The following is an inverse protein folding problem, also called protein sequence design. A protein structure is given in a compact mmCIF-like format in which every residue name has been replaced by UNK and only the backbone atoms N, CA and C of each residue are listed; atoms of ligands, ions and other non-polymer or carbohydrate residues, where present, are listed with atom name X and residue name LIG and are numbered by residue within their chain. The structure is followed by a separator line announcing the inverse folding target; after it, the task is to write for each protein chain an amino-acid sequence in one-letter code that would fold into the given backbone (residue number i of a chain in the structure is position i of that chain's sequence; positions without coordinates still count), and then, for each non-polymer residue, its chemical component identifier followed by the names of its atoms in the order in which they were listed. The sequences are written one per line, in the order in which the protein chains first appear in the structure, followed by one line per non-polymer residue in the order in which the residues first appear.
data_IF_983592096748
#
_entry.id   IF_983592096748
#
_cell.length_a   1.000
_cell.length_b   1.000
_cell.length_c   1.000
_cell.angle_alpha   90.00
_cell.angle_beta   90.00
_cell.angle_gamma   90.00
#
_symmetry.space_group_name_H-M   'P 1'
#
loop_
_entity.id
_entity.type
_entity.pdbx_description
1 polymer ?
#
# COMPACT_ATOMS: atom_id res chain seq x y z
N UNK A 1 6.16 15.15 9.69
CA UNK A 1 6.96 13.74 9.39
C UNK A 1 6.99 13.71 7.83
N UNK A 2 8.38 13.54 7.81
CA UNK A 2 8.13 12.55 6.19
C UNK A 2 7.69 11.72 5.66
N UNK A 3 7.56 11.75 4.63
CA UNK A 3 6.70 10.36 4.25
C UNK A 3 7.88 9.80 3.05
N UNK A 4 7.85 8.25 2.68
CA UNK A 4 8.84 8.25 1.91
C UNK A 4 8.90 8.52 0.76
N UNK A 5 9.99 8.39 0.12
CA UNK A 5 9.93 9.29 -1.50
C UNK A 5 9.12 8.76 -2.67
N UNK A 6 8.26 10.26 -2.72
CA UNK A 6 7.22 9.75 -3.56
C UNK A 6 7.60 9.42 -5.08
N UNK A 7 8.83 9.73 -4.99
CA UNK A 7 9.88 9.61 -6.63
C UNK A 7 9.50 8.02 -6.71
N UNK A 8 9.83 7.53 -5.98
CA UNK A 8 10.29 5.62 -6.53
C UNK A 8 9.24 5.40 -7.55
N UNK A 9 9.51 4.57 -8.43
CA UNK A 9 8.99 4.16 -9.50
C UNK A 9 7.38 3.53 -9.21
N UNK A 10 7.44 2.64 -8.25
CA UNK A 10 6.54 1.17 -7.93
C UNK A 10 5.59 1.29 -6.91
N UNK A 11 4.89 1.58 -6.48
CA UNK A 11 4.23 1.19 -5.37
C UNK A 11 3.11 0.07 -5.28
N UNK A 12 3.29 -0.94 -4.39
CA UNK A 12 2.32 -2.05 -4.24
C UNK A 12 1.46 -1.72 -3.23
N UNK A 13 0.17 -1.24 -3.32
CA UNK A 13 -0.84 -1.39 -2.45
C UNK A 13 -1.07 -3.17 -1.79
N UNK A 14 -1.03 -3.53 -0.91
CA UNK A 14 -1.77 -5.14 -0.45
C UNK A 14 -3.18 -4.85 0.20
N UNK A 15 -3.84 -5.40 -0.70
CA UNK A 15 -5.76 -5.40 -0.81
C UNK A 15 -5.96 -5.84 0.28
N UNK A 16 -5.19 -6.99 1.18
CA UNK A 16 -5.83 -7.83 1.88
C UNK A 16 -5.77 -7.27 3.14
N UNK A 17 -6.50 -7.22 4.29
CA UNK A 17 -5.78 -6.39 5.70
C UNK A 17 -4.55 -7.30 6.19
N UNK A 18 -3.66 -7.37 6.59
CA UNK A 18 -2.71 -7.54 7.67
C UNK A 18 -2.85 -7.80 9.10
N UNK A 19 -2.50 -8.03 10.42
CA UNK A 19 -2.69 -8.49 11.42
C UNK A 19 -1.32 -7.28 11.57
N UNK A 20 -1.98 -6.25 12.49
CA UNK A 20 -0.75 -5.03 12.42
C UNK A 20 0.47 -5.30 14.12
N UNK A 21 0.59 -6.54 14.40
CA UNK A 21 1.05 -7.02 15.30
C UNK A 21 2.78 -7.89 14.29
N UNK A 22 2.59 -7.69 13.03
CA UNK A 22 3.82 -8.06 12.43
C UNK A 22 4.37 -6.62 12.02
N UNK A 23 5.61 -6.90 12.46
CA UNK A 23 6.27 -5.23 12.36
C UNK A 23 7.62 -5.74 10.46
N UNK A 24 8.42 -5.30 10.28
CA UNK A 24 9.45 -5.54 9.38
C UNK A 24 9.38 -6.58 8.86
N UNK A 25 10.02 -7.72 9.84
CA UNK A 25 10.26 -8.95 9.50
C UNK A 25 9.00 -9.91 8.72
N UNK A 26 7.76 -9.33 10.24
CA UNK A 26 6.43 -10.39 9.17
C UNK A 26 6.22 -9.73 7.83
N UNK A 27 6.24 -8.30 8.04
CA UNK A 27 5.95 -7.73 6.46
C UNK A 27 6.82 -8.21 5.73
N UNK A 28 8.22 -8.18 5.74
CA UNK A 28 8.91 -8.61 4.79
C UNK A 28 8.67 -9.77 4.26
N UNK A 29 8.38 -10.74 5.00
CA UNK A 29 8.19 -12.21 4.89
C UNK A 29 7.33 -12.32 4.13
N UNK A 30 5.63 -11.83 4.36
CA UNK A 30 5.02 -11.59 3.52
C UNK A 30 4.81 -10.86 2.41
N UNK A 31 5.46 -10.27 2.05
CA UNK A 31 5.70 -9.94 0.24
C UNK A 31 6.73 -11.23 -0.05
N UNK A 32 7.68 -11.44 -0.01
CA UNK A 32 8.14 -12.69 -0.63
C UNK A 32 7.50 -13.77 -0.39
N UNK A 33 6.44 -14.23 0.29
CA UNK A 33 6.28 -15.56 0.57
C UNK A 33 4.72 -15.77 0.32
N UNK A 34 3.75 -14.74 0.61
CA UNK A 34 2.66 -14.50 0.57
C UNK A 34 2.11 -14.31 -1.47
N UNK A 35 3.20 -12.78 -1.09
CA UNK A 35 2.77 -11.70 -2.69
C UNK A 35 3.57 -12.29 -3.17
N UNK A 36 5.02 -12.81 -3.44
CA UNK A 36 5.67 -13.16 -4.50
C UNK A 36 6.19 -12.32 -4.87
N UNK A 37 6.74 -11.54 -4.01
CA UNK A 37 7.48 -9.91 -4.93
C UNK A 37 8.57 -10.02 -4.11
N UNK A 38 10.00 -9.43 -4.36
CA UNK A 38 11.05 -9.48 -3.71
C UNK A 38 11.27 -8.14 -3.26
N UNK A 39 11.05 -8.34 -1.46
CA UNK A 39 10.74 -6.59 -0.64
C UNK A 39 12.23 -5.77 -1.02
N UNK A 40 13.40 -6.54 -1.57
CA UNK A 40 14.65 -5.50 -1.40
C UNK A 40 14.49 -4.45 -2.67
N UNK A 41 13.49 -4.72 -3.37
CA UNK A 41 13.67 -3.62 -4.42
C UNK A 41 13.39 -2.67 -4.33
N UNK A 42 13.41 -1.28 -5.40
CA UNK A 42 13.06 0.14 -4.83
C UNK A 42 11.66 0.07 -5.21
N UNK A 43 11.14 -0.31 -4.23
CA UNK A 43 9.26 0.15 -4.08
C UNK A 43 9.30 0.07 -2.85
N UNK A 44 7.70 0.46 -2.75
CA UNK A 44 6.88 0.82 -1.64
C UNK A 44 5.84 -0.33 -1.42
N UNK A 45 5.73 -0.55 -0.22
CA UNK A 45 4.91 -1.77 -0.11
C UNK A 45 3.84 -1.79 1.05
N UNK A 46 2.58 -1.29 0.79
CA UNK A 46 1.30 -0.48 1.63
C UNK A 46 0.82 -1.52 2.27
N UNK A 47 0.32 -1.89 3.34
CA UNK A 47 -0.38 -2.79 3.70
C UNK A 47 -1.26 -1.78 5.16
N UNK A 48 -2.70 -2.61 5.33
CA UNK A 48 -3.85 -1.86 6.02
C UNK A 48 -3.97 -2.94 7.32
N UNK A 49 -4.82 -2.16 8.15
CA UNK A 49 -5.01 -3.00 8.91
C UNK A 49 -6.31 -3.39 9.20
N UNK A 50 -7.69 -4.50 9.48
CA UNK A 50 -8.69 -4.77 9.33
C UNK A 50 -9.72 -3.50 9.51
N UNK A 51 -9.33 -2.66 10.94
CA UNK A 51 -10.39 -1.58 10.90
C UNK A 51 -10.02 -0.31 10.17
N UNK A 52 -9.33 -0.05 8.85
CA UNK A 52 -8.25 0.37 7.90
C UNK A 52 -8.27 1.96 8.36
N UNK A 53 -8.16 2.22 9.94
CA UNK A 53 -7.68 3.59 10.57
C UNK A 53 -6.23 3.25 10.36
N UNK A 54 -5.51 2.31 10.03
CA UNK A 54 -3.97 2.09 10.41
C UNK A 54 -3.38 1.80 9.39
N UNK A 55 -1.91 2.34 8.46
CA UNK A 55 -1.26 1.98 7.39
C UNK A 55 0.35 1.99 8.03
N UNK A 56 0.58 1.15 7.07
CA UNK A 56 2.39 0.83 6.73
C UNK A 56 2.97 1.08 5.68
N UNK A 57 3.89 1.54 5.84
CA UNK A 57 4.77 1.32 4.05
C UNK A 57 6.07 0.70 4.63
N UNK A 58 6.81 -0.40 4.36
CA UNK A 58 7.60 -1.04 3.91
C UNK A 58 8.46 -1.13 3.08
N UNK A 59 9.60 -0.59 3.04
CA UNK A 59 10.87 -0.53 2.21
C UNK A 59 11.74 -0.78 2.27
N UNK A 60 12.46 -1.06 1.16
CA UNK A 60 13.92 -1.41 1.22
C UNK A 60 15.04 0.57 0.96
N UNK A 61 15.67 0.68 1.64
CA UNK A 61 16.83 1.62 1.78
C UNK A 61 18.05 1.40 2.01
N UNK A 62 19.00 0.91 0.85
CA UNK A 62 20.55 1.12 0.94
C UNK A 62 20.73 -0.45 1.43
N UNK A 63 20.85 -0.34 3.09
CA UNK A 63 21.17 -1.67 4.21
C UNK A 63 20.50 -1.93 4.89
N UNK A 64 18.96 -1.68 4.78
CA UNK A 64 17.91 -1.96 5.61
C UNK A 64 17.01 -1.96 5.10
N UNK A 65 15.73 -1.95 6.04
CA UNK A 65 14.18 -1.68 5.77
C UNK A 65 14.19 -0.52 6.62
N UNK A 66 13.05 -0.41 5.89
CA UNK A 66 12.18 0.98 7.00
C UNK A 66 11.08 0.90 6.61
N UNK A 67 10.34 1.26 7.45
CA UNK A 67 8.93 0.98 8.24
C UNK A 67 7.96 2.47 8.50
N UNK A 68 6.95 2.94 7.46
CA UNK A 68 6.38 4.13 7.93
C UNK A 68 5.60 3.86 8.42
N UNK A 69 4.61 4.64 9.43
CA UNK A 69 3.50 4.24 10.10
C UNK A 69 2.49 5.36 10.50
N UNK A 70 1.18 5.62 9.94
CA UNK A 70 0.11 6.59 10.11
C UNK A 70 -0.66 5.56 10.89
N UNK A 71 -1.62 6.75 11.45
CA UNK A 71 -3.17 5.89 12.14
C UNK A 71 -4.02 7.43 12.00
N UNK A 72 -4.96 7.09 12.00
CA UNK A 72 -6.06 8.26 11.34
C UNK A 72 -7.03 7.83 13.06
N UNK A 73 -7.00 9.24 13.51
CA UNK A 73 -7.45 9.25 14.61
C UNK A 73 -9.59 9.39 14.77
N UNK A 74 -9.50 10.24 13.28
CA UNK A 74 -11.18 9.62 13.15
C UNK A 74 -11.89 9.04 12.16
N UNK A 75 -10.78 9.19 11.52
CA UNK A 75 -11.60 8.64 10.01
C UNK A 75 -10.84 7.11 9.62
N UNK A 76 -11.38 7.03 7.89
CA UNK A 76 -10.76 5.81 7.53
C UNK A 76 -9.99 5.66 6.51
N UNK A 77 -8.70 5.16 6.06
CA UNK A 77 -8.40 5.03 4.86
C UNK A 77 -9.26 4.49 3.83
N UNK A 78 -9.23 5.05 2.40
CA UNK A 78 -10.54 4.47 1.67
C UNK A 78 -9.46 3.66 0.67
N UNK A 79 -10.27 2.35 0.80
CA UNK A 79 -9.40 1.31 0.50
C UNK A 79 -10.52 0.39 -0.32
N UNK A 80 -9.83 0.01 -1.44
CA UNK A 80 -10.15 -0.58 -2.83
C UNK A 80 -10.44 -2.02 -1.83
N UNK A 81 -11.67 -2.78 -2.93
CA UNK A 81 -12.52 -4.15 -2.46
C UNK A 81 -11.89 -5.20 -3.07
N UNK A 82 -12.06 -6.31 -2.34
CA UNK A 82 -10.88 -7.36 -2.68
C UNK A 82 -10.99 -8.02 -4.13
N UNK A 83 -11.81 -7.66 -4.41
CA UNK A 83 -12.04 -8.13 -6.37
C UNK A 83 -10.73 -7.86 -7.04
N UNK A 84 -10.29 -6.45 -6.87
CA UNK A 84 -8.74 -5.88 -7.73
C UNK A 84 -7.90 -6.88 -7.57
N UNK A 85 -7.81 -7.88 -7.05
CA UNK A 85 -6.79 -8.82 -6.44
C UNK A 85 -5.63 -9.02 -5.01
N UNK A 86 -4.66 -9.58 -4.98
CA UNK A 86 -3.91 -9.53 -4.08
C UNK A 86 -2.88 -8.29 -3.77
N UNK A 87 -2.40 -7.30 -5.12
CA UNK A 87 -2.26 -5.99 -4.85
C UNK A 87 -2.67 -5.64 -5.75
N UNK A 88 -2.18 -3.94 -6.09
CA UNK A 88 -2.98 -2.87 -6.73
C UNK A 88 -1.43 -2.10 -7.04
N UNK A 89 -0.95 -1.63 -8.21
CA UNK A 89 0.59 -1.23 -8.64
C UNK A 89 -0.41 0.74 -8.81
N UNK A 90 0.46 1.53 -7.69
CA UNK A 90 0.04 2.91 -7.42
C UNK A 90 1.28 3.59 -7.95
N UNK A 91 1.14 4.77 -8.86
CA UNK A 91 2.25 5.75 -8.53
C UNK A 91 2.23 6.69 -7.13
N UNK A 92 3.34 7.64 -6.85
CA UNK A 92 4.04 8.28 -6.22
C UNK A 92 2.31 8.85 -5.74
N UNK A 93 2.29 9.75 -6.61
CA UNK A 93 1.04 10.44 -6.33
C UNK A 93 -0.14 9.80 -5.81
N UNK A 94 -0.44 9.16 -6.67
CA UNK A 94 -1.45 8.16 -6.14
C UNK A 94 -1.86 8.05 -4.17
N UNK A 95 -0.63 7.42 -3.99
CA UNK A 95 -0.27 7.10 -2.73
C UNK A 95 -0.20 8.66 -1.79
N UNK A 96 0.26 9.79 -2.56
CA UNK A 96 0.20 10.81 -1.19
C UNK A 96 -1.66 11.07 -1.51
N UNK A 97 -2.32 11.07 -2.19
CA UNK A 97 -3.84 10.79 -2.14
C UNK A 97 -4.37 10.16 -1.27
N UNK A 98 -4.02 9.16 -1.51
CA UNK A 98 -4.73 7.80 -0.45
C UNK A 98 -4.13 8.46 0.89
N UNK A 99 -2.99 8.83 1.27
CA UNK A 99 -2.30 9.11 2.61
C UNK A 99 -3.09 10.35 2.65
N UNK A 100 -3.49 11.28 2.27
CA UNK A 100 -4.83 12.38 2.54
C UNK A 100 -5.79 12.04 2.61
N UNK A 101 -6.19 10.89 2.49
CA UNK A 101 -7.80 10.54 3.00
C UNK A 101 -8.88 10.88 1.33
N UNK A 102 -8.06 10.73 0.14
CA UNK A 102 -9.02 10.72 -1.10
C UNK A 102 -9.39 9.35 -1.37
N UNK A 103 -10.63 9.31 -1.86
CA UNK A 103 -10.75 8.31 -2.56
C UNK A 103 -10.38 7.97 -3.99
N UNK A 104 -9.72 6.50 -4.08
CA UNK A 104 -8.94 6.79 -5.41
C UNK A 104 -9.97 5.77 -5.87
N UNK A 105 -11.16 5.12 -5.42
CA UNK A 105 -11.89 4.08 -6.09
C UNK A 105 -13.08 4.41 -6.73
N UNK A 106 -13.81 5.33 -5.70
CA UNK A 106 -14.70 5.68 -5.91
C UNK A 106 -15.78 6.16 -6.86
N UNK A 107 -15.07 6.78 -8.48
CA UNK A 107 -15.41 6.96 -9.59
C UNK A 107 -14.47 6.43 -10.92
N UNK A 108 -14.40 4.95 -10.60
CA UNK A 108 -13.99 3.46 -11.32
C UNK A 108 -15.15 3.69 -12.30
N UNK A 109 -14.79 4.06 -13.85
CA UNK A 109 -15.56 3.47 -14.92
C UNK A 109 -15.50 1.69 -14.56
N UNK A 110 -16.56 1.71 -14.34
CA UNK A 110 -17.10 0.53 -14.62
C UNK A 110 -16.09 -0.44 -14.30
N UNK A 111 -15.74 -0.63 -14.16
CA UNK A 111 -14.81 -1.01 -14.23
C UNK A 111 -14.60 -1.38 -15.13
N UNK A 112 -13.83 -1.62 -15.46
CA UNK A 112 -13.18 -1.85 -16.26
C UNK A 112 -12.17 -1.10 -16.82
N UNK A 113 -12.19 -0.24 -16.91
CA UNK A 113 -11.88 0.38 -17.14
C UNK A 113 -10.82 0.61 -16.94
N UNK A 114 -10.10 0.40 -16.60
CA UNK A 114 -8.97 1.54 -16.35
C UNK A 114 -8.05 1.00 -15.72
N UNK A 115 -7.80 0.73 -15.54
CA UNK A 115 -6.96 0.11 -14.74
C UNK A 115 -6.72 -0.43 -15.34
N UNK A 116 -7.30 -0.44 -15.84
CA UNK A 116 -7.16 -1.54 -16.04
C UNK A 116 -6.50 -1.53 -16.61
N UNK A 117 -7.22 -1.27 -16.59
CA UNK A 117 -6.59 -1.36 -16.76
C UNK A 117 -6.56 -0.77 -16.71
N UNK A 118 -6.60 -0.97 -17.15
CA UNK A 118 -6.47 -0.96 -16.96
C UNK A 118 -6.45 -0.96 -16.37
N UNK A 119 -6.65 -1.09 -16.74
CA UNK A 119 -6.44 -1.42 -16.78
C UNK A 119 -6.97 -1.41 -17.03
#
# INVERSE_FOLDING_TARGET
MMRPDPGLPVVYLCVEPVDFRKAIQGLSLLVEQELELNPFEATLFVFINRRRDKLKILYWEKNGFCLWYKRLEKQRFKWPSDHYGATITLNGEQLNWLLDGFDLWKNQPHDSLYFNSVG
#
